data_IF_717683023096
#
_entry.id   IF_717683023096
#
_cell.length_a   1.000
_cell.length_b   1.000
_cell.length_c   1.000
_cell.angle_alpha   90.00
_cell.angle_beta   90.00
_cell.angle_gamma   90.00
#
_symmetry.space_group_name_H-M   'P 1'
#
loop_
_entity.id
_entity.type
_entity.pdbx_description
1 polymer ?
#
# COMPACT_ATOMS: atom_id res chain seq x y z
N UNK A 1 14.36 -26.26 31.89
CA UNK A 1 14.73 -24.51 30.98
C UNK A 1 14.20 -25.18 29.86
N UNK A 2 13.07 -24.79 29.41
CA UNK A 2 12.81 -25.20 27.84
C UNK A 2 13.11 -23.89 27.34
N UNK A 3 13.69 -23.87 26.06
CA UNK A 3 14.49 -22.96 25.02
C UNK A 3 13.19 -22.70 24.36
N UNK A 4 12.08 -21.51 24.41
CA UNK A 4 11.20 -21.43 23.15
C UNK A 4 12.02 -20.97 22.27
N UNK A 5 11.98 -21.71 21.11
CA UNK A 5 12.32 -21.65 19.87
C UNK A 5 11.83 -20.85 19.33
N UNK A 6 12.43 -19.65 19.15
CA UNK A 6 11.74 -17.86 18.39
C UNK A 6 11.65 -18.55 16.97
N UNK A 7 10.41 -18.78 16.39
CA UNK A 7 10.14 -18.85 15.13
C UNK A 7 10.26 -17.50 13.97
N UNK A 8 11.74 -17.25 13.63
CA UNK A 8 11.62 -16.09 12.73
C UNK A 8 11.25 -16.60 11.47
N UNK A 9 10.17 -16.11 11.20
CA UNK A 9 9.47 -15.93 9.89
C UNK A 9 10.43 -15.32 8.46
N UNK A 10 11.05 -15.87 8.16
CA UNK A 10 12.02 -15.70 7.53
C UNK A 10 11.57 -15.28 5.97
N UNK A 11 10.42 -15.11 5.77
CA UNK A 11 9.33 -14.98 4.49
C UNK A 11 8.61 -13.50 4.52
N UNK A 12 9.02 -12.72 2.96
CA UNK A 12 8.60 -11.89 2.75
C UNK A 12 6.61 -11.95 2.84
N UNK A 13 5.95 -10.97 3.32
CA UNK A 13 4.69 -11.42 3.38
C UNK A 13 4.06 -10.30 2.59
N UNK A 14 2.97 -10.28 1.59
CA UNK A 14 1.96 -9.35 1.35
C UNK A 14 0.67 -9.32 2.07
N UNK A 15 0.11 -8.33 1.97
CA UNK A 15 -1.49 -7.95 2.88
C UNK A 15 -1.99 -6.91 2.10
N UNK A 16 -3.50 -7.42 2.14
CA UNK A 16 -4.39 -6.81 1.20
C UNK A 16 -5.22 -5.96 2.08
N UNK A 17 -5.05 -4.66 1.69
CA UNK A 17 -5.64 -3.54 2.87
C UNK A 17 -6.58 -2.45 1.84
N UNK A 18 -7.56 -2.81 2.68
CA UNK A 18 -8.55 -1.87 1.30
C UNK A 18 -8.58 -2.23 -0.05
N UNK A 19 -8.13 -3.02 -0.17
CA UNK A 19 -7.88 -2.70 -1.85
C UNK A 19 -6.59 -2.50 -2.82
N UNK A 20 -5.27 -2.32 -1.39
CA UNK A 20 -4.40 -1.51 -1.79
C UNK A 20 -3.51 -2.70 -1.44
N UNK A 21 -2.04 -3.00 -1.84
CA UNK A 21 -0.95 -4.05 -1.79
C UNK A 21 -0.04 -3.49 -0.76
N UNK A 22 0.17 -3.91 0.34
CA UNK A 22 1.03 -3.68 1.50
C UNK A 22 2.30 -4.98 1.48
N UNK A 23 3.55 -4.61 1.03
CA UNK A 23 4.81 -5.48 0.91
C UNK A 23 5.77 -5.56 2.13
N UNK A 24 5.47 -6.53 2.49
CA UNK A 24 6.62 -6.24 4.14
C UNK A 24 7.99 -7.12 4.02
N UNK A 25 9.30 -6.92 4.31
CA UNK A 25 9.80 -7.83 4.11
C UNK A 25 10.22 -8.48 5.03
N UNK A 26 11.14 -9.56 4.67
CA UNK A 26 10.99 -11.00 5.50
C UNK A 26 12.04 -10.15 6.79
N UNK A 27 12.80 -9.84 7.01
CA UNK A 27 13.32 -9.03 8.13
C UNK A 27 12.46 -8.11 8.92
N UNK A 28 11.87 -7.94 8.80
CA UNK A 28 10.51 -6.84 9.94
C UNK A 28 10.44 -8.02 10.94
N UNK A 29 10.17 -6.89 12.11
CA UNK A 29 9.64 -7.71 13.41
C UNK A 29 8.26 -7.44 13.42
N UNK A 30 7.58 -8.33 14.12
CA UNK A 30 6.46 -8.38 14.23
C UNK A 30 5.80 -7.55 14.51
N UNK A 31 6.13 -6.48 15.20
CA UNK A 31 5.52 -5.42 16.01
C UNK A 31 5.47 -4.43 14.73
N UNK A 32 6.80 -3.89 13.89
CA UNK A 32 6.85 -2.76 12.98
C UNK A 32 5.83 -3.15 11.73
N UNK A 33 5.73 -5.04 11.67
CA UNK A 33 4.34 -5.13 10.32
C UNK A 33 2.99 -4.75 11.04
N UNK A 34 2.73 -4.93 12.03
CA UNK A 34 1.53 -4.63 12.70
C UNK A 34 1.66 -3.03 13.12
N UNK A 35 2.22 -2.50 13.40
CA UNK A 35 2.41 -1.38 13.19
C UNK A 35 1.78 -0.65 11.78
N UNK A 36 2.71 -1.27 10.71
CA UNK A 36 2.71 -0.18 9.62
C UNK A 36 1.22 -0.97 9.25
N UNK A 37 0.71 -2.07 8.79
CA UNK A 37 -0.43 -2.57 8.31
C UNK A 37 -1.60 -1.82 9.32
N UNK A 38 -1.35 -1.48 10.22
CA UNK A 38 -2.37 -0.46 11.22
C UNK A 38 -2.23 0.39 10.63
N UNK A 39 -1.36 1.58 10.70
CA UNK A 39 -0.83 2.74 10.02
C UNK A 39 -1.25 3.15 8.90
N UNK A 40 -0.90 2.11 7.98
CA UNK A 40 -1.41 2.04 6.14
C UNK A 40 -3.02 1.86 6.17
N UNK A 41 -3.53 1.15 6.96
CA UNK A 41 -5.08 0.68 7.37
C UNK A 41 -5.78 2.19 7.35
N UNK A 42 -5.61 2.80 8.77
CA UNK A 42 -6.36 3.62 9.38
C UNK A 42 -5.92 5.20 8.35
N UNK A 43 -5.09 5.22 7.77
CA UNK A 43 -4.93 6.58 6.67
C UNK A 43 -5.69 6.34 5.84
N UNK A 44 -5.67 4.93 5.20
CA UNK A 44 -6.58 4.91 3.88
C UNK A 44 -8.17 4.93 4.05
N UNK A 45 -8.41 4.47 5.21
CA UNK A 45 -10.04 4.51 5.90
C UNK A 45 -10.37 6.20 6.07
N UNK A 46 -9.28 7.35 6.57
CA UNK A 46 -9.42 8.32 7.02
C UNK A 46 -9.42 8.97 5.22
N UNK A 47 -8.70 8.77 4.00
CA UNK A 47 -8.90 9.18 3.03
C UNK A 47 -9.89 8.51 2.20
N UNK A 48 -10.08 7.93 2.43
CA UNK A 48 -11.76 7.43 1.74
C UNK A 48 -12.84 7.67 2.59
N UNK A 49 -12.80 8.28 3.28
CA UNK A 49 -13.94 8.76 4.08
C UNK A 49 -13.38 9.96 3.80
N UNK A 50 -12.82 11.15 3.41
CA UNK A 50 -12.36 12.54 3.21
C UNK A 50 -12.65 12.85 1.74
N UNK A 51 -12.33 12.06 1.01
CA UNK A 51 -12.45 12.46 -0.53
C UNK A 51 -12.40 10.98 -1.70
N UNK A 52 -13.08 11.25 -2.49
CA UNK A 52 -13.67 9.86 -3.26
C UNK A 52 -12.21 10.05 -4.63
N UNK A 53 -11.64 8.53 -4.23
CA UNK A 53 -10.23 8.28 -4.81
C UNK A 53 -10.57 8.37 -6.09
N UNK A 54 -11.17 8.43 -6.96
CA UNK A 54 -11.55 8.84 -8.45
C UNK A 54 -11.50 9.95 -9.04
N UNK A 55 -12.56 10.61 -8.08
CA UNK A 55 -12.81 12.01 -8.41
C UNK A 55 -11.59 13.37 -7.92
N UNK A 56 -11.17 13.01 -7.18
CA UNK A 56 -9.94 13.23 -5.99
C UNK A 56 -9.36 12.92 -5.52
N UNK A 57 -8.39 11.86 -6.96
CA UNK A 57 -7.46 11.55 -6.49
C UNK A 57 -5.93 12.08 -5.49
N UNK A 58 -5.64 13.69 -6.15
CA UNK A 58 -4.56 13.88 -5.49
C UNK A 58 -4.78 14.48 -3.82
N UNK A 59 -6.31 14.91 -3.68
CA UNK A 59 -6.38 15.21 -2.41
C UNK A 59 -6.65 14.22 -1.48
N UNK A 60 -6.82 13.33 -2.04
CA UNK A 60 -6.89 11.39 -1.32
C UNK A 60 -6.05 11.76 -0.92
N UNK A 61 -4.74 11.27 -1.87
CA UNK A 61 -3.48 10.66 -1.62
C UNK A 61 -2.52 11.72 -0.72
N UNK A 62 -2.85 13.04 -0.87
CA UNK A 62 -2.42 14.44 -0.15
C UNK A 62 -2.96 14.27 1.55
N UNK A 63 -4.53 13.99 1.70
CA UNK A 63 -4.73 13.47 2.84
C UNK A 63 -4.12 12.19 3.49
N UNK A 64 -4.17 11.01 2.96
CA UNK A 64 -3.67 9.68 3.09
C UNK A 64 -1.80 9.98 3.60
N UNK A 65 -0.95 10.77 2.91
CA UNK A 65 0.28 10.69 3.17
C UNK A 65 0.22 12.07 4.69
N UNK A 66 -0.68 12.78 4.77
CA UNK A 66 -0.77 13.70 5.83
C UNK A 66 -1.50 13.05 6.93
N UNK A 67 -2.06 12.24 7.19
CA UNK A 67 -2.71 11.15 8.05
C UNK A 67 -1.03 10.20 8.60
N UNK A 68 -0.80 9.68 7.74
CA UNK A 68 0.74 8.99 7.54
C UNK A 68 1.81 10.08 8.72
N UNK A 69 1.78 11.05 8.30
CA UNK A 69 2.71 12.19 9.12
C UNK A 69 2.25 12.28 10.89
N UNK A 70 0.75 12.63 10.84
CA UNK A 70 0.16 12.64 12.08
C UNK A 70 0.06 11.59 13.02
N UNK A 71 0.37 10.12 12.54
CA UNK A 71 1.08 8.68 12.83
C UNK A 71 1.99 8.34 13.22
N UNK A 72 2.92 9.57 12.97
CA UNK A 72 4.61 9.64 13.61
C UNK A 72 5.56 9.48 12.13
N UNK A 73 4.63 9.18 10.99
CA UNK A 73 5.96 9.45 9.76
C UNK A 73 6.55 10.26 9.52
N UNK A 74 7.55 10.11 9.24
CA UNK A 74 8.63 11.66 8.48
C UNK A 74 8.26 10.94 7.19
N UNK A 75 8.23 12.18 6.06
CA UNK A 75 7.88 12.15 4.99
C UNK A 75 9.30 12.80 4.21
N UNK A 76 10.42 12.49 4.46
CA UNK A 76 11.74 12.89 3.37
C UNK A 76 11.56 12.82 1.58
N UNK A 77 10.64 12.28 1.14
CA UNK A 77 10.27 12.95 -0.20
C UNK A 77 8.54 12.46 -0.29
N UNK A 78 8.46 13.10 -1.31
CA UNK A 78 6.45 13.00 -1.89
C UNK A 78 6.77 13.62 -3.43
N UNK A 79 5.50 12.66 -4.29
CA UNK A 79 5.34 13.72 -5.46
C UNK A 79 3.79 13.36 -5.55
N UNK A 80 2.99 13.92 -6.80
CA UNK A 80 2.20 13.45 -7.48
C UNK A 80 1.89 14.29 -8.60
N UNK A 81 2.10 13.41 -9.63
CA UNK A 81 2.87 14.41 -10.77
C UNK A 81 1.80 13.64 -12.36
N UNK A 82 1.35 14.29 -13.04
CA UNK A 82 1.28 13.84 -14.49
C UNK A 82 2.27 13.38 -15.15
N UNK A 83 2.30 11.98 -15.39
CA UNK A 83 3.35 11.20 -16.22
C UNK A 83 2.62 10.30 -17.34
N UNK A 84 4.07 11.19 -18.24
CA UNK A 84 3.83 10.23 -19.30
C UNK A 84 4.07 8.67 -20.01
N UNK A 85 3.32 7.75 -20.04
CA UNK A 85 4.55 6.28 -20.45
C UNK A 85 4.12 6.34 -22.06
N UNK A 86 5.66 6.10 -22.29
CA UNK A 86 6.16 5.54 -24.02
C UNK A 86 5.60 4.70 -24.37
N UNK A 87 4.95 3.55 -23.94
CA UNK A 87 4.55 2.17 -23.79
C UNK A 87 3.20 2.20 -23.58
N UNK A 88 2.33 1.91 -24.77
CA UNK A 88 0.70 1.76 -24.20
C UNK A 88 -0.04 0.43 -23.94
N UNK A 89 1.46 -0.25 -23.42
CA UNK A 89 0.99 -1.74 -22.97
C UNK A 89 1.23 -2.11 -21.71
N UNK A 90 2.13 -1.03 -21.11
CA UNK A 90 2.44 -1.08 -19.43
C UNK A 90 1.09 -1.09 -18.53
N UNK A 91 1.01 -2.10 -17.69
CA UNK A 91 0.34 -2.27 -16.84
C UNK A 91 0.59 -1.46 -15.53
N UNK A 92 -0.87 -0.63 -14.80
CA UNK A 92 -0.59 0.00 -13.83
C UNK A 92 0.41 -0.70 -12.68
N UNK A 93 0.17 -1.92 -12.21
CA UNK A 93 1.48 -2.89 -11.63
C UNK A 93 2.92 -2.07 -11.74
N UNK A 94 2.69 -2.61 -13.02
CA UNK A 94 4.24 -2.27 -13.68
C UNK A 94 4.75 -0.39 -13.42
N UNK A 95 4.01 -0.12 -13.28
CA UNK A 95 4.28 1.39 -13.12
C UNK A 95 4.08 1.95 -11.56
N UNK A 96 3.15 1.46 -10.53
CA UNK A 96 3.57 1.18 -9.70
C UNK A 96 5.17 0.55 -8.98
N UNK A 97 5.37 -0.50 -9.18
CA UNK A 97 6.81 -1.36 -8.81
C UNK A 97 7.98 -0.25 -9.19
N UNK A 98 8.04 0.01 -10.81
CA UNK A 98 8.83 0.88 -10.99
C UNK A 98 9.48 2.36 -10.11
N UNK A 99 8.20 2.41 -9.64
CA UNK A 99 7.93 4.10 -9.04
C UNK A 99 8.40 4.10 -7.35
N UNK A 100 8.12 2.45 -6.64
CA UNK A 100 8.70 1.86 -5.71
C UNK A 100 9.81 1.91 -5.67
N UNK A 101 10.45 1.04 -6.76
CA UNK A 101 12.33 1.24 -6.95
C UNK A 101 12.71 2.19 -7.00
N UNK A 102 12.61 2.82 -7.66
CA UNK A 102 12.81 4.53 -8.02
C UNK A 102 12.90 5.27 -6.88
N UNK A 103 11.92 5.37 -6.29
CA UNK A 103 12.01 6.13 -4.98
C UNK A 103 12.72 5.63 -3.71
N UNK A 104 13.15 3.76 -3.70
CA UNK A 104 13.38 3.26 -2.77
C UNK A 104 14.78 2.95 -2.91
N UNK A 105 15.42 3.22 -4.41
CA UNK A 105 16.89 3.38 -4.68
C UNK A 105 17.13 4.60 -3.71
N UNK A 106 16.64 5.71 -4.56
CA UNK A 106 17.19 7.09 -3.86
C UNK A 106 17.31 7.30 -2.61
N UNK A 107 16.80 6.34 -1.65
CA UNK A 107 16.74 6.38 -0.08
C UNK A 107 17.67 5.44 0.64
N UNK A 108 17.51 4.26 0.40
CA UNK A 108 18.22 3.23 0.65
C UNK A 108 19.71 2.43 -0.21
N UNK A 109 19.24 3.09 -1.93
CA UNK A 109 20.45 2.87 -2.50
C UNK A 109 19.91 0.97 -2.85
N UNK A 110 19.97 0.44 -4.15
CA UNK A 110 19.91 -0.49 -4.04
C UNK A 110 18.36 -0.88 -4.92
N UNK A 111 17.98 -2.42 -4.78
CA UNK A 111 16.60 -2.68 -5.56
C UNK A 111 15.35 -3.34 -4.46
N UNK A 112 15.98 -3.43 -3.25
CA UNK A 112 15.44 -4.38 -2.37
C UNK A 112 14.12 -4.11 -2.34
N UNK A 113 13.47 -2.60 -2.37
CA UNK A 113 11.74 -2.29 -2.42
C UNK A 113 11.08 -2.60 -3.53
N UNK A 114 12.20 -2.51 -4.46
CA UNK A 114 11.41 -2.75 -6.15
C UNK A 114 11.16 -4.31 -5.98
N UNK A 115 12.30 -4.85 -5.60
CA UNK A 115 12.00 -6.41 -5.75
C UNK A 115 10.79 -7.09 -5.04
N UNK A 116 11.42 -6.44 -3.98
CA UNK A 116 9.74 -6.53 -2.71
C UNK A 116 8.62 -6.45 -3.08
N UNK A 117 8.07 -5.28 -3.77
CA UNK A 117 7.18 -5.04 -4.22
C UNK A 117 6.66 -5.89 -5.65
N UNK A 118 7.69 -6.34 -6.12
CA UNK A 118 7.65 -7.10 -7.61
C UNK A 118 7.13 -8.67 -7.29
N UNK A 119 8.01 -8.98 -6.05
CA UNK A 119 7.24 -10.48 -5.80
C UNK A 119 6.16 -10.97 -4.94
N UNK A 120 5.43 -9.67 -4.27
CA UNK A 120 4.43 -9.52 -3.39
C UNK A 120 3.62 -9.56 -4.86
N UNK A 121 3.72 -8.75 -5.51
CA UNK A 121 2.63 -8.25 -6.78
C UNK A 121 2.70 -9.45 -7.51
N UNK A 122 3.26 -10.64 -7.72
CA UNK A 122 3.57 -11.94 -8.34
C UNK A 122 2.86 -12.63 -7.78
N UNK A 123 3.31 -12.81 -6.62
CA UNK A 123 2.57 -13.84 -5.87
C UNK A 123 0.97 -13.74 -5.42
N UNK A 124 0.60 -12.29 -5.81
CA UNK A 124 -0.99 -12.40 -5.85
C UNK A 124 -1.25 -12.22 -7.14
N UNK A 125 -0.72 -12.24 -8.11
CA UNK A 125 -1.56 -12.91 -8.97
C UNK A 125 -1.56 -14.18 -9.49
N UNK A 126 -0.59 -15.35 -8.48
CA UNK A 126 -0.22 -16.77 -8.88
C UNK A 126 -1.91 -17.03 -8.36
N UNK A 127 -2.40 -16.29 -6.82
CA UNK A 127 -3.19 -17.31 -6.28
C UNK A 127 -4.90 -16.46 -6.65
N UNK A 128 -5.68 -17.31 -6.99
CA UNK A 128 -6.54 -16.50 -7.74
C UNK A 128 -7.58 -16.18 -6.69
N UNK A 129 -7.71 -16.70 -5.34
CA UNK A 129 -8.75 -16.32 -4.24
C UNK A 129 -8.43 -14.62 -4.37
N UNK A 130 -7.16 -14.53 -3.56
CA UNK A 130 -6.77 -13.40 -3.35
C UNK A 130 -7.01 -12.36 -4.54
N UNK A 131 -6.44 -12.64 -5.64
CA UNK A 131 -6.93 -11.50 -6.77
C UNK A 131 -8.56 -11.20 -6.93
N UNK A 132 -9.06 -12.47 -6.53
CA UNK A 132 -10.73 -12.17 -6.92
C UNK A 132 -11.45 -11.15 -5.87
N UNK A 133 -10.69 -11.24 -4.60
CA UNK A 133 -11.19 -10.37 -3.59
C UNK A 133 -10.83 -8.79 -3.95
N UNK A 134 -9.39 -8.46 -4.31
CA UNK A 134 -9.14 -7.32 -5.39
C UNK A 134 -10.06 -7.05 -6.24
N UNK A 135 -10.33 -7.29 -7.24
CA UNK A 135 -11.20 -7.44 -8.15
C UNK A 135 -12.80 -6.95 -7.33
N UNK A 136 -13.06 -7.59 -6.98
CA UNK A 136 -14.71 -7.76 -6.28
C UNK A 136 -14.62 -6.01 -5.50
N UNK A 137 -13.86 -5.68 -5.16
CA UNK A 137 -13.20 -4.41 -4.19
C UNK A 137 -13.83 -3.07 -5.27
N UNK A 138 -12.80 -3.53 -6.68
CA UNK A 138 -12.81 -2.49 -7.88
C UNK A 138 -13.90 -2.56 -8.53
N UNK A 139 -14.43 -3.41 -9.01
CA UNK A 139 -15.72 -3.47 -9.78
C UNK A 139 -16.85 -2.50 -9.03
N UNK A 140 -17.08 -2.48 -8.26
CA UNK A 140 -17.87 -1.36 -6.98
C UNK A 140 -16.97 -0.27 -6.85
N UNK A 141 -15.94 -0.21 -7.62
CA UNK A 141 -15.29 1.45 -8.05
C UNK A 141 -14.54 1.06 -9.33
N UNK A 142 -15.56 1.48 -10.07
CA UNK A 142 -15.26 1.61 -11.71
C UNK A 142 -13.89 2.40 -12.06
N UNK A 143 -13.81 3.49 -11.83
CA UNK A 143 -12.14 3.90 -12.17
C UNK A 143 -11.75 4.80 -10.61
N UNK A 144 -10.63 3.91 -10.06
CA UNK A 144 -9.91 3.78 -8.78
C UNK A 144 -8.03 4.28 -8.69
N UNK A 145 -7.87 4.82 -7.78
CA UNK A 145 -6.16 4.51 -7.83
C UNK A 145 -5.66 3.66 -7.45
N UNK A 146 -4.77 2.93 -7.74
CA UNK A 146 -4.26 1.83 -7.72
C UNK A 146 -3.31 1.73 -6.78
N UNK A 147 -3.28 1.46 -4.88
CA UNK A 147 -2.15 1.95 -4.13
C UNK A 147 -1.29 0.67 -3.96
N UNK A 148 -0.07 0.65 -3.81
CA UNK A 148 0.87 -0.46 -3.69
C UNK A 148 2.23 0.11 -2.82
N UNK A 149 1.94 -0.42 -1.99
CA UNK A 149 3.28 0.02 -0.56
C UNK A 149 4.29 -1.18 -0.39
N UNK A 150 5.15 -0.73 -0.62
CA UNK A 150 6.42 -2.25 0.34
C UNK A 150 7.28 -1.19 1.17
N UNK A 151 7.59 -2.15 2.59
CA UNK A 151 8.50 -1.80 3.32
C UNK A 151 9.38 -2.97 4.01
N UNK A 152 10.53 -2.18 4.29
CA UNK A 152 11.38 -3.04 5.16
C UNK A 152 11.65 -2.40 6.88
N UNK A 153 12.42 -3.08 7.19
CA UNK A 153 13.35 -2.72 8.59
C UNK A 153 14.88 -2.89 8.13
N UNK A 154 15.10 -1.60 8.47
CA UNK A 154 16.77 -1.44 8.28
C UNK A 154 18.29 -2.58 9.38
N UNK A 155 18.69 -2.69 9.20
CA UNK A 155 19.82 -3.15 10.36
C UNK A 155 19.82 -2.38 11.51
N UNK A 156 19.27 -1.06 11.17
CA UNK A 156 18.79 -0.23 12.50
C UNK A 156 17.79 -0.16 13.35
N UNK A 157 17.23 -0.65 12.92
CA UNK A 157 15.56 -1.06 13.27
C UNK A 157 14.73 0.29 12.67
N UNK A 158 15.37 0.84 11.56
CA UNK A 158 14.26 2.21 11.05
C UNK A 158 13.69 1.34 10.06
N UNK A 159 12.26 1.52 10.47
CA UNK A 159 11.31 1.47 9.37
C UNK A 159 10.71 2.16 7.77
N UNK A 160 11.32 1.95 6.97
CA UNK A 160 11.22 2.67 5.81
C UNK A 160 9.97 1.63 4.79
N UNK A 161 9.09 2.99 4.64
CA UNK A 161 8.00 2.37 3.31
C UNK A 161 7.83 3.33 2.59
N UNK A 162 8.06 2.83 0.91
CA UNK A 162 7.16 3.38 0.01
C UNK A 162 6.15 3.28 -0.70
N UNK A 163 5.15 4.44 -1.11
CA UNK A 163 4.07 4.00 -1.29
C UNK A 163 3.93 4.61 -2.79
N UNK A 164 3.12 4.09 -3.86
CA UNK A 164 2.74 4.44 -4.77
C UNK A 164 1.41 4.16 -5.13
N UNK A 165 0.56 5.24 -5.53
CA UNK A 165 -0.62 5.72 -6.13
C UNK A 165 -0.71 6.05 -7.21
N UNK A 166 -0.98 4.93 -8.47
CA UNK A 166 -1.43 4.89 -9.33
C UNK A 166 -2.58 5.08 -9.76
N UNK A 167 -3.12 6.65 -10.77
CA UNK A 167 -4.27 6.94 -11.29
C UNK A 167 -4.44 7.09 -12.50
N UNK A 168 -4.94 5.96 -13.17
CA UNK A 168 -4.89 5.96 -14.30
C UNK A 168 -6.82 5.63 -15.09
N UNK A 169 -7.02 6.54 -16.59
CA UNK A 169 -8.08 5.99 -17.36
C UNK A 169 -8.18 4.20 -17.19
N UNK A 170 -8.82 4.16 -17.00
CA UNK A 170 -9.01 2.27 -17.31
C UNK A 170 -10.03 2.04 -18.52
N UNK A 171 -9.59 0.98 -19.62
CA UNK A 171 -10.75 0.86 -20.03
C UNK A 171 -11.90 0.13 -19.60
N UNK A 172 -13.11 0.11 -19.80
CA UNK A 172 -14.26 -1.02 -19.69
C UNK A 172 -13.39 -2.47 -20.42
N UNK A 173 -12.63 -2.97 -19.63
CA UNK A 173 -12.57 -4.47 -19.99
C UNK A 173 -13.45 -5.42 -19.14
N UNK A 174 -14.37 -6.19 -19.51
CA UNK A 174 -14.65 -7.36 -19.24
C UNK A 174 -13.73 -8.15 -18.98
N UNK A 175 -13.87 -8.68 -17.70
CA UNK A 175 -12.76 -10.27 -17.37
C UNK A 175 -11.64 -9.98 -16.98
N UNK A 176 -10.64 -8.81 -16.84
CA UNK A 176 -9.52 -9.10 -16.61
C UNK A 176 -9.62 -8.59 -14.99
N UNK A 177 -8.69 -9.94 -13.99
CA UNK A 177 -9.09 -9.85 -13.07
C UNK A 177 -8.25 -9.48 -11.51
N UNK A 178 -7.52 -8.13 -11.89
CA UNK A 178 -6.54 -7.27 -11.17
C UNK A 178 -7.13 -6.17 -11.67
N UNK A 179 -7.09 -4.40 -11.71
CA UNK A 179 -6.98 -3.61 -12.08
C UNK A 179 -5.34 -3.08 -12.20
N UNK A 180 -4.37 -3.84 -11.14
CA UNK A 180 -3.16 -3.74 -11.33
C UNK A 180 -2.68 -4.24 -12.62
N UNK A 181 -3.13 -5.44 -13.33
CA UNK A 181 -3.16 -6.08 -14.98
C UNK A 181 -3.65 -5.21 -15.56
N UNK A 182 -4.50 -3.82 -15.60
CA UNK A 182 -4.82 -2.94 -16.74
C UNK A 182 -3.42 -2.27 -17.62
N UNK A 183 -3.94 -2.32 -18.82
CA UNK A 183 -2.83 -2.19 -19.56
C UNK A 183 -3.54 -0.17 -19.74
N UNK A 184 -2.47 0.50 -19.70
CA UNK A 184 -3.11 1.89 -19.76
C UNK A 184 -3.63 2.11 -21.51
N UNK A 185 -4.78 2.51 -21.35
CA UNK A 185 -5.40 3.21 -22.57
C UNK A 185 -5.08 4.24 -23.06
N UNK A 186 -4.70 5.26 -22.20
CA UNK A 186 -3.88 6.24 -22.43
C UNK A 186 -2.18 6.50 -22.04
N UNK A 187 -1.15 7.55 -22.51
CA UNK A 187 0.03 7.58 -22.28
C UNK A 187 -0.08 8.67 -21.41
N UNK A 188 -1.23 9.29 -20.30
CA UNK A 188 -1.05 9.73 -19.50
C UNK A 188 -1.78 9.28 -18.21
N UNK A 189 -1.16 9.83 -16.90
CA UNK A 189 -1.68 8.60 -15.56
C UNK A 189 -0.95 10.05 -14.74
N UNK A 190 -1.84 10.07 -13.84
CA UNK A 190 -1.17 10.64 -12.33
C UNK A 190 -0.52 9.49 -11.81
N UNK A 191 0.68 9.77 -11.00
CA UNK A 191 1.65 9.05 -10.06
C UNK A 191 1.80 9.95 -8.51
N UNK A 192 1.60 9.53 -7.60
CA UNK A 192 1.82 9.32 -6.39
C UNK A 192 3.01 8.29 -5.77
N UNK A 193 4.04 9.32 -5.47
CA UNK A 193 4.95 8.40 -4.53
C UNK A 193 5.36 9.31 -3.17
N UNK A 194 5.34 8.49 -2.44
CA UNK A 194 5.75 8.76 -0.99
C UNK A 194 6.83 7.94 -0.09
N UNK A 195 8.00 8.16 0.22
CA UNK A 195 9.02 7.76 0.88
C UNK A 195 8.49 7.99 2.58
N UNK A 196 8.63 7.13 3.24
CA UNK A 196 7.74 7.27 4.34
C UNK A 196 8.86 6.35 5.51
N UNK A 197 9.04 6.97 6.56
CA UNK A 197 9.84 6.36 7.54
C UNK A 197 9.52 6.62 9.09
N UNK A 198 9.30 5.06 9.55
CA UNK A 198 8.51 5.28 10.98
C UNK A 198 9.27 6.07 11.89
N UNK A 199 8.43 6.40 12.64
CA UNK A 199 9.14 7.29 13.90
C UNK A 199 8.49 6.63 15.12
N UNK A 200 8.80 5.40 15.60
CA UNK A 200 8.38 4.33 16.63
C UNK A 200 8.16 4.91 17.94
N UNK A 201 9.36 5.82 18.53
CA UNK A 201 8.80 6.52 19.21
C UNK A 201 7.17 8.02 19.51
N UNK A 202 7.20 8.47 18.12
CA UNK A 202 6.20 8.90 18.13
C UNK A 202 4.69 8.15 18.15
N UNK A 203 4.77 7.12 17.18
CA UNK A 203 3.66 6.07 16.69
C UNK A 203 2.94 5.20 17.90
N UNK A 204 4.02 4.94 19.02
CA UNK A 204 3.77 4.42 20.28
C UNK A 204 2.79 5.06 21.10
N UNK A 205 2.66 6.33 20.67
CA UNK A 205 1.99 7.46 21.56
C UNK A 205 0.55 7.34 21.21
N UNK A 206 0.35 6.74 19.73
CA UNK A 206 -1.22 6.69 19.16
C UNK A 206 -1.40 5.54 18.99
N UNK A 207 -0.40 4.81 18.82
CA UNK A 207 -1.09 2.98 18.70
C UNK A 207 -2.07 2.31 19.28
N UNK A 208 -2.10 3.02 20.54
CA UNK A 208 -3.71 2.29 20.88
C UNK A 208 -4.83 3.00 20.47
N UNK A 209 -5.01 4.10 20.41
CA UNK A 209 -5.52 5.22 19.93
C UNK A 209 -5.99 4.38 18.13
N UNK A 210 -5.34 4.36 17.41
CA UNK A 210 -5.29 3.73 16.01
C UNK A 210 -5.62 2.50 16.29
N UNK A 211 -5.55 1.38 17.27
CA UNK A 211 -6.13 -0.05 17.23
C UNK A 211 -7.50 -0.15 17.55
N UNK A 212 -7.92 1.12 18.91
CA UNK A 212 -9.38 1.06 19.07
C UNK A 212 -9.83 1.54 18.07
N UNK A 213 -9.60 2.63 17.35
CA UNK A 213 -10.59 3.04 16.50
C UNK A 213 -11.10 1.71 14.77
N UNK A 214 -9.79 1.19 14.44
CA UNK A 214 -9.50 0.32 14.16
C UNK A 214 -10.80 -0.87 14.32
N UNK A 215 -10.66 -1.32 15.98
CA UNK A 215 -11.39 -2.41 16.44
C UNK A 215 -13.22 -1.86 16.12
N UNK A 216 -13.01 -0.83 16.55
CA UNK A 216 -14.69 -0.39 16.96
C UNK A 216 -15.34 -0.27 15.64
N UNK A 217 -14.94 0.22 14.08
CA UNK A 217 -15.09 0.03 12.68
C UNK A 217 -15.02 -1.23 12.93
N UNK A 218 -14.41 -2.48 12.98
CA UNK A 218 -14.75 -3.59 12.41
C UNK A 218 -15.85 -4.42 13.44
N UNK A 219 -16.43 -4.34 14.67
CA UNK A 219 -17.65 -4.22 15.05
C UNK A 219 -18.78 -3.75 14.53
N UNK A 220 -18.57 -2.39 14.55
CA UNK A 220 -19.60 -1.75 13.60
C UNK A 220 -19.84 -2.37 12.49
N UNK A 221 -18.93 -2.99 11.38
CA UNK A 221 -19.20 -3.85 10.18
C UNK A 221 -19.57 -5.16 10.50
N UNK A 222 -19.51 -5.82 11.16
CA UNK A 222 -19.81 -7.32 11.48
C UNK A 222 -21.48 -7.04 12.28
N UNK A 223 -21.74 -6.00 12.61
CA UNK A 223 -23.27 -5.96 13.34
C UNK A 223 -23.93 -5.99 12.16
N UNK A 224 -23.27 -5.08 11.10
CA UNK A 224 -24.68 -5.20 9.79
C UNK A 224 -24.59 -6.71 8.75
N UNK A 225 -23.84 -7.04 9.33
CA UNK A 225 -24.48 -8.49 9.00
C UNK A 225 -25.79 -9.62 9.65
N UNK A 226 -26.35 -9.74 8.75
CA UNK A 226 -27.79 -10.61 9.62
C UNK A 226 -27.34 -11.88 9.46
N UNK A 227 -27.20 -12.70 10.47
CA UNK A 227 -27.20 -13.93 10.62
C UNK A 227 -28.38 -14.63 11.06
#
# INVERSE_FOLDING_TARGET
MSEATQVTTTNDSAILVEGNLLACGAGMSAQSRHDVKNAFHFATLVADKAFDAEKQSRQWYDKFVDVMRDLGFTIPRRSFELETSAELSVTIGAIAIRAIGAAGNAMLGGTVLGDLAKTAFDKLTTVENDAKVLDHKRKNKARGMVGLAACIETENNDVVMVVSCIQASAPQLDDDVLGIQWKLDKTHYYAGTAVLTLNTFVYDKVRETVENKLGVRSVENVLQYDI
#
